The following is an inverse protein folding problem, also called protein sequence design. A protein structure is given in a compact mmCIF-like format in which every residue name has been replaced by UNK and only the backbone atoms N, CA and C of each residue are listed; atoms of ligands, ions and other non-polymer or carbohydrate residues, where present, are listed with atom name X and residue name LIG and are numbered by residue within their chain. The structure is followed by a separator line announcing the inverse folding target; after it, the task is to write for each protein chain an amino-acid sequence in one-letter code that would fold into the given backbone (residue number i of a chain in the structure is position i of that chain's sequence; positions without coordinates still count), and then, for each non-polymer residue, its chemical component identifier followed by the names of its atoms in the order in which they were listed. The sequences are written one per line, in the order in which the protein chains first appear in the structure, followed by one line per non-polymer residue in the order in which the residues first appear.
data_IF_839465034991
#
_entry.id   IF_839465034991
#
_cell.length_a   1.000
_cell.length_b   1.000
_cell.length_c   1.000
_cell.angle_alpha   90.00
_cell.angle_beta   90.00
_cell.angle_gamma   90.00
#
_symmetry.space_group_name_H-M   'P 1'
#
loop_
_entity.id
_entity.type
_entity.pdbx_description
1 polymer ?
#
# COMPACT_ATOMS: atom_id res chain seq x y z
N UNK A 1 22.49 -21.93 -22.27
CA UNK A 1 21.85 -21.44 -20.36
C UNK A 1 23.06 -20.62 -19.59
N UNK A 2 22.79 -19.55 -19.86
CA UNK A 2 23.86 -18.63 -19.32
C UNK A 2 23.78 -18.42 -17.52
N UNK A 3 24.52 -19.05 -16.55
CA UNK A 3 23.77 -18.76 -15.33
C UNK A 3 25.09 -17.29 -15.26
N UNK A 4 24.07 -16.82 -14.69
CA UNK A 4 24.58 -15.14 -13.51
C UNK A 4 25.57 -15.83 -12.93
N UNK A 5 26.88 -16.09 -12.78
CA UNK A 5 27.48 -16.21 -11.83
C UNK A 5 27.58 -15.46 -10.49
N UNK A 6 27.68 -14.21 -10.53
CA UNK A 6 28.14 -12.83 -9.13
C UNK A 6 26.51 -12.35 -9.53
N UNK A 7 26.06 -12.36 -7.90
CA UNK A 7 24.96 -11.36 -7.09
C UNK A 7 25.69 -10.09 -7.37
N UNK A 8 25.32 -9.04 -8.37
CA UNK A 8 25.52 -7.85 -8.24
C UNK A 8 24.41 -7.02 -6.94
N UNK A 9 24.01 -7.19 -6.83
CA UNK A 9 23.20 -6.51 -5.89
C UNK A 9 23.62 -6.56 -4.72
N UNK A 10 24.03 -7.14 -4.19
CA UNK A 10 23.84 -8.28 -2.63
C UNK A 10 25.71 -7.61 -2.43
N UNK A 11 25.64 -6.73 -1.21
CA UNK A 11 27.07 -6.39 -0.63
C UNK A 11 27.32 -7.41 0.67
N UNK A 12 26.56 -8.10 1.01
CA UNK A 12 26.58 -8.29 2.58
C UNK A 12 27.01 -10.37 2.04
N UNK A 13 27.78 -10.82 2.84
CA UNK A 13 28.24 -12.22 1.82
C UNK A 13 27.42 -13.24 3.03
N UNK A 14 27.35 -13.24 3.70
CA UNK A 14 26.56 -13.67 4.93
C UNK A 14 24.82 -14.07 4.54
N UNK A 15 24.14 -13.03 3.51
CA UNK A 15 22.86 -12.87 2.76
C UNK A 15 23.07 -13.81 1.62
N UNK A 16 24.15 -13.57 0.89
CA UNK A 16 24.56 -14.31 -0.68
C UNK A 16 24.48 -15.81 -0.32
N UNK A 17 25.27 -15.97 0.71
CA UNK A 17 25.56 -17.45 1.35
C UNK A 17 24.14 -17.85 1.56
N UNK A 18 23.14 -17.40 2.44
CA UNK A 18 21.54 -17.57 2.80
C UNK A 18 20.97 -17.94 1.35
N UNK A 19 20.61 -16.93 0.88
CA UNK A 19 19.99 -17.09 -0.35
C UNK A 19 20.30 -18.38 -1.52
N UNK A 20 21.84 -18.46 -1.74
CA UNK A 20 22.38 -19.48 -2.33
C UNK A 20 21.96 -21.05 -1.87
N UNK A 21 21.95 -20.82 -0.65
CA UNK A 21 21.57 -22.13 -0.02
C UNK A 21 20.26 -22.44 -0.58
N UNK A 22 19.48 -21.47 0.05
CA UNK A 22 17.79 -21.46 -0.42
C UNK A 22 17.70 -21.49 -2.00
N UNK A 23 18.63 -21.33 -3.23
CA UNK A 23 18.24 -21.75 -4.61
C UNK A 23 18.72 -23.20 -4.60
N UNK A 24 19.44 -24.00 -3.89
CA UNK A 24 20.26 -25.06 -4.14
C UNK A 24 19.06 -26.12 -4.44
N UNK A 25 18.55 -26.03 -2.73
CA UNK A 25 17.61 -27.38 -2.68
C UNK A 25 16.09 -26.87 -1.99
N UNK A 26 14.88 -27.15 -2.20
CA UNK A 26 13.77 -27.43 -1.27
C UNK A 26 13.95 -27.73 0.86
N UNK A 27 15.31 -27.96 1.21
CA UNK A 27 15.99 -28.48 2.23
C UNK A 27 16.94 -27.27 2.75
N UNK A 28 16.61 -26.02 3.27
CA UNK A 28 18.16 -25.30 3.33
C UNK A 28 18.45 -24.88 4.55
N UNK A 29 19.69 -26.02 4.96
CA UNK A 29 20.23 -26.16 6.18
C UNK A 29 20.73 -24.66 6.53
N UNK A 30 20.59 -23.74 7.43
CA UNK A 30 21.19 -22.92 7.56
C UNK A 30 22.31 -23.07 8.74
N UNK A 31 23.76 -22.47 8.84
CA UNK A 31 24.73 -22.62 9.87
C UNK A 31 24.07 -21.97 11.30
N UNK A 32 25.03 -22.28 11.94
CA UNK A 32 24.73 -21.43 13.64
C UNK A 32 24.82 -19.99 13.30
N UNK A 33 26.05 -19.34 13.01
CA UNK A 33 26.27 -18.25 12.64
C UNK A 33 25.21 -17.23 11.41
N UNK A 34 24.72 -17.86 10.43
CA UNK A 34 23.89 -17.40 9.31
C UNK A 34 22.10 -17.30 10.23
N UNK A 35 21.90 -18.13 11.09
CA UNK A 35 20.92 -18.10 11.80
C UNK A 35 21.05 -17.10 13.26
N UNK A 36 22.30 -17.06 13.31
CA UNK A 36 22.66 -15.77 14.14
C UNK A 36 22.29 -14.57 13.29
N UNK A 37 22.54 -14.57 12.31
CA UNK A 37 22.64 -12.96 11.90
C UNK A 37 21.30 -12.78 11.26
N UNK A 38 20.32 -13.82 10.84
CA UNK A 38 18.77 -13.55 10.39
C UNK A 38 17.82 -13.32 12.05
N UNK A 39 18.26 -13.71 13.00
CA UNK A 39 17.89 -13.55 14.64
C UNK A 39 18.38 -11.78 14.98
N UNK A 40 18.89 -11.69 14.85
CA UNK A 40 20.23 -10.60 15.03
C UNK A 40 18.90 -9.22 13.90
N UNK A 41 18.33 -9.27 13.31
CA UNK A 41 17.85 -8.90 12.18
C UNK A 41 15.91 -8.82 13.10
N UNK A 42 15.59 -9.28 13.88
CA UNK A 42 14.46 -9.85 14.66
C UNK A 42 14.61 -8.77 15.70
N UNK A 43 13.66 -7.93 15.73
CA UNK A 43 13.00 -7.04 17.35
C UNK A 43 11.86 -7.12 17.72
N UNK A 44 11.67 -8.19 17.61
CA UNK A 44 10.27 -8.68 18.17
C UNK A 44 10.98 -9.22 19.54
N UNK A 45 11.53 -9.81 20.09
CA UNK A 45 11.95 -10.01 21.52
C UNK A 45 12.68 -8.61 22.11
N UNK A 46 12.86 -8.12 21.31
CA UNK A 46 13.97 -6.88 21.74
C UNK A 46 12.93 -5.69 23.16
N UNK A 47 13.84 -4.93 24.03
CA UNK A 47 12.65 -3.82 24.34
C UNK A 47 12.27 -3.15 23.90
N UNK A 48 10.98 -2.60 24.25
CA UNK A 48 10.53 -1.54 23.75
C UNK A 48 11.67 -0.24 23.02
N UNK A 49 12.14 0.07 23.85
CA UNK A 49 13.38 1.27 24.11
C UNK A 49 14.34 0.74 22.59
N UNK A 50 14.90 -0.72 22.71
CA UNK A 50 15.40 -0.84 21.51
C UNK A 50 14.38 -1.14 20.42
N UNK A 51 13.05 -1.20 20.50
CA UNK A 51 12.71 -1.74 19.08
C UNK A 51 12.57 0.35 18.38
N UNK A 52 12.05 1.16 19.14
CA UNK A 52 12.06 1.86 18.90
C UNK A 52 13.51 2.90 18.42
N UNK A 53 14.39 2.44 18.64
CA UNK A 53 16.05 2.99 18.43
C UNK A 53 16.24 2.70 17.46
N UNK A 54 15.33 1.26 17.02
CA UNK A 54 15.63 0.07 15.63
C UNK A 54 14.87 0.93 14.67
N UNK A 55 13.55 1.49 14.99
CA UNK A 55 12.68 1.76 13.82
C UNK A 55 12.81 3.33 13.56
N UNK A 56 13.82 3.90 14.51
CA UNK A 56 14.64 5.71 14.09
C UNK A 56 15.22 5.55 12.72
N UNK A 57 14.38 6.51 12.04
CA UNK A 57 15.00 6.83 10.33
C UNK A 57 14.50 5.85 9.53
N UNK A 58 13.08 4.63 9.83
CA UNK A 58 12.77 4.16 9.02
C UNK A 58 11.55 4.54 8.28
N UNK A 59 11.24 5.79 8.38
CA UNK A 59 9.68 6.33 7.76
C UNK A 59 9.79 5.78 6.30
N UNK A 60 10.45 5.95 5.59
CA UNK A 60 10.46 5.61 4.14
C UNK A 60 11.04 3.98 3.64
N UNK A 61 11.39 3.28 4.72
CA UNK A 61 11.36 1.78 4.73
C UNK A 61 9.99 1.21 3.91
N UNK A 62 10.23 0.43 3.29
CA UNK A 62 9.46 -0.74 2.64
C UNK A 62 9.12 -1.36 4.13
N UNK A 63 7.53 -1.65 4.03
CA UNK A 63 6.70 -2.44 4.94
C UNK A 63 5.97 -3.31 4.21
N UNK A 64 6.53 -5.20 4.29
CA UNK A 64 5.34 -5.97 3.63
C UNK A 64 5.30 -7.01 4.64
N UNK A 65 4.20 -7.69 4.35
CA UNK A 65 3.59 -9.05 5.36
C UNK A 65 2.82 -9.88 3.94
N UNK A 66 3.07 -11.32 4.47
CA UNK A 66 2.26 -12.08 3.94
C UNK A 66 0.84 -11.97 3.81
N UNK A 67 -0.09 -11.02 4.78
CA UNK A 67 -1.26 -11.35 4.55
C UNK A 67 -1.62 -9.78 4.65
N UNK A 68 -3.03 -9.46 3.69
CA UNK A 68 -3.37 -8.27 3.37
C UNK A 68 -3.74 -7.45 4.91
N UNK A 69 -4.17 -8.89 6.31
CA UNK A 69 -4.46 -7.62 6.97
C UNK A 69 -3.47 -7.11 8.11
N UNK A 70 -2.45 -7.88 7.80
CA UNK A 70 -0.79 -7.16 8.28
C UNK A 70 -0.42 -5.90 8.04
N UNK A 71 -0.64 -6.03 6.24
CA UNK A 71 -0.43 -4.57 5.14
C UNK A 71 -1.71 -3.73 5.68
N UNK A 72 -2.63 -4.12 5.65
CA UNK A 72 -3.45 -3.03 5.83
C UNK A 72 -2.93 -2.26 6.81
N UNK A 73 -2.48 -2.45 8.34
CA UNK A 73 -2.33 -1.65 9.11
C UNK A 73 -0.74 -1.57 9.12
N UNK A 74 0.00 -1.80 8.17
CA UNK A 74 0.88 -1.18 7.74
C UNK A 74 0.86 0.46 7.11
N UNK A 75 -0.12 -0.15 5.92
CA UNK A 75 -0.41 0.92 5.29
C UNK A 75 -0.82 2.18 5.70
N UNK A 76 -1.71 2.19 7.19
CA UNK A 76 -2.40 3.01 7.76
C UNK A 76 -0.81 3.72 9.05
N UNK A 77 -0.23 3.02 9.38
CA UNK A 77 0.97 3.64 9.82
C UNK A 77 2.25 4.53 8.84
N UNK A 78 2.65 3.95 7.96
CA UNK A 78 3.31 4.59 6.72
C UNK A 78 2.95 5.43 6.78
N UNK A 79 1.66 5.18 6.12
CA UNK A 79 1.15 6.75 5.38
C UNK A 79 0.75 7.75 6.29
N UNK A 80 0.55 7.65 7.76
CA UNK A 80 0.68 8.28 8.81
C UNK A 80 2.17 9.34 8.61
N UNK A 81 3.14 8.21 8.93
CA UNK A 81 4.57 8.63 9.20
C UNK A 81 4.99 9.11 8.01
N UNK A 82 4.71 9.25 6.82
CA UNK A 82 4.89 9.74 5.68
C UNK A 82 4.40 11.51 5.90
N UNK A 83 3.11 11.09 6.39
CA UNK A 83 2.18 12.47 6.74
C UNK A 83 3.41 13.68 7.15
N UNK A 84 3.34 12.85 8.65
CA UNK A 84 4.07 13.97 9.24
C UNK A 84 5.73 14.33 8.81
N UNK A 85 6.23 13.51 8.28
CA UNK A 85 7.82 13.79 7.82
C UNK A 85 7.06 14.87 6.63
N UNK A 86 6.17 14.68 5.55
CA UNK A 86 6.11 15.86 4.50
C UNK A 86 5.59 17.10 5.06
N UNK A 87 5.12 17.16 6.50
CA UNK A 87 4.40 18.57 7.06
C UNK A 87 3.20 18.40 6.32
N UNK A 88 2.52 17.44 5.67
CA UNK A 88 1.32 17.72 5.27
C UNK A 88 0.25 16.92 6.16
N UNK A 89 -1.14 17.69 5.80
CA UNK A 89 -2.14 16.71 6.45
C UNK A 89 -2.96 15.71 5.47
N UNK A 90 -2.68 14.53 6.60
CA UNK A 90 -3.16 13.34 6.28
C UNK A 90 -4.90 13.36 6.34
N UNK A 91 -4.95 12.55 4.49
CA UNK A 91 -6.45 12.53 4.50
C UNK A 91 -6.99 11.05 4.29
N UNK A 92 -8.14 11.05 5.10
CA UNK A 92 -8.64 9.30 5.37
C UNK A 92 -10.11 9.50 4.58
N UNK A 93 -10.24 8.56 3.77
CA UNK A 93 -11.21 8.89 3.12
C UNK A 93 -12.35 6.97 3.16
N UNK A 94 -13.36 6.50 3.69
CA UNK A 94 -14.08 5.53 3.92
C UNK A 94 -14.02 5.41 2.39
N UNK A 95 -14.09 3.75 1.91
CA UNK A 95 -14.67 3.83 0.46
C UNK A 95 -16.55 3.68 0.73
N UNK A 96 -16.48 3.79 -0.94
CA UNK A 96 -18.75 3.59 -0.42
C UNK A 96 -18.54 2.11 -0.83
N UNK A 97 -19.17 1.10 0.27
CA UNK A 97 -19.66 0.44 -0.67
C UNK A 97 -21.09 0.05 -0.57
N UNK A 98 -22.14 -0.78 -1.90
CA UNK A 98 -23.08 -1.09 -1.98
C UNK A 98 -23.63 -2.30 -1.85
N UNK A 99 -24.47 -2.65 -1.28
CA UNK A 99 -25.07 -3.37 -0.58
C UNK A 99 -26.21 -4.62 -1.63
N UNK A 100 -25.45 -5.18 -2.79
CA UNK A 100 -26.67 -5.46 -3.45
C UNK A 100 -27.78 -6.27 -3.27
N UNK A 101 -27.77 -7.32 -2.51
CA UNK A 101 -28.86 -8.03 -2.20
C UNK A 101 -28.49 -8.29 -0.72
N UNK A 102 -29.68 -7.12 0.16
CA UNK A 102 -29.85 -6.84 1.13
C UNK A 102 -31.06 -8.34 1.80
N UNK A 103 -30.95 -8.85 3.07
CA UNK A 103 -32.15 -9.99 3.17
C UNK A 103 -33.30 -8.47 3.96
N UNK A 104 -34.02 -9.54 3.22
CA UNK A 104 -35.64 -8.47 3.61
C UNK A 104 -35.77 -8.63 5.04
N UNK A 105 -35.63 -9.84 6.01
CA UNK A 105 -35.70 -10.32 7.59
C UNK A 105 -34.43 -10.13 8.06
N UNK A 106 -33.92 -9.30 8.03
CA UNK A 106 -32.57 -9.23 8.90
C UNK A 106 -32.57 -8.10 9.53
N UNK A 107 -32.30 -8.15 10.51
CA UNK A 107 -32.26 -7.04 11.09
C UNK A 107 -30.87 -6.04 11.50
N UNK A 108 -30.50 -5.90 10.24
CA UNK A 108 -29.15 -5.19 9.80
C UNK A 108 -29.23 -3.73 9.97
N UNK A 109 -28.70 -2.96 10.42
CA UNK A 109 -28.29 -1.56 10.50
C UNK A 109 -27.09 -1.20 9.55
N UNK A 110 -27.29 -0.02 8.61
CA UNK A 110 -26.41 0.46 8.27
C UNK A 110 -24.93 0.29 8.38
N UNK A 111 -25.31 1.07 10.06
CA UNK A 111 -24.01 1.30 10.89
C UNK A 111 -22.80 -0.28 11.11
N UNK A 112 -23.68 -1.33 11.24
CA UNK A 112 -23.41 -2.68 11.68
C UNK A 112 -22.82 -3.13 10.26
N UNK A 113 -23.70 -3.27 9.25
CA UNK A 113 -22.82 -3.28 8.17
C UNK A 113 -21.43 -2.60 7.05
N UNK A 114 -21.71 -1.53 7.51
CA UNK A 114 -20.51 -0.44 7.18
C UNK A 114 -19.07 -0.75 8.11
N UNK A 115 -19.42 -1.52 9.38
CA UNK A 115 -18.18 -1.96 10.17
C UNK A 115 -17.86 -3.27 9.51
N UNK A 116 -18.45 -4.23 9.77
CA UNK A 116 -18.30 -5.27 8.77
C UNK A 116 -17.48 -5.44 8.04
N UNK A 117 -18.00 -4.52 6.88
CA UNK A 117 -17.80 -4.68 5.37
C UNK A 117 -16.48 -3.85 5.19
N UNK A 118 -16.17 -2.69 6.11
CA UNK A 118 -15.04 -2.33 6.46
C UNK A 118 -13.84 -3.10 6.41
N UNK A 119 -13.90 -4.44 8.06
CA UNK A 119 -13.00 -5.30 8.22
C UNK A 119 -12.76 -5.62 7.53
N UNK A 120 -13.32 -6.46 5.90
CA UNK A 120 -12.77 -7.13 4.90
C UNK A 120 -11.46 -6.86 4.90
N UNK A 121 -10.00 -7.27 4.43
CA UNK A 121 -8.56 -7.02 4.91
C UNK A 121 -8.13 -7.42 3.72
N UNK A 122 -8.89 -8.15 2.84
CA UNK A 122 -8.24 -8.67 1.70
C UNK A 122 -8.58 -7.79 0.17
N UNK A 123 -7.77 -7.23 -0.01
CA UNK A 123 -8.02 -6.28 -1.22
C UNK A 123 -8.05 -7.07 -2.78
N UNK A 124 -7.64 -8.50 -2.58
CA UNK A 124 -7.55 -9.29 -4.11
C UNK A 124 -9.28 -9.70 -4.03
N UNK A 125 -10.55 -9.62 -2.97
CA UNK A 125 -11.65 -9.70 -3.13
C UNK A 125 -12.48 -8.85 -3.43
N UNK A 126 -11.85 -7.46 -2.82
CA UNK A 126 -12.45 -6.59 -2.77
C UNK A 126 -12.06 -5.42 -4.05
N UNK A 127 -11.89 -5.87 -5.70
CA UNK A 127 -11.42 -5.82 -6.71
C UNK A 127 -10.17 -4.72 -6.61
N UNK A 128 -9.63 -4.98 -5.89
CA UNK A 128 -7.94 -4.26 -5.69
C UNK A 128 -8.22 -2.83 -5.18
N UNK A 129 -9.78 -2.48 -4.43
CA UNK A 129 -10.00 -1.69 -3.81
C UNK A 129 -9.77 -1.24 -2.15
N UNK A 130 -8.52 -0.39 -1.61
CA UNK A 130 -9.23 -0.91 -0.31
C UNK A 130 -10.30 -0.14 0.39
N UNK A 131 -10.25 -0.70 1.74
CA UNK A 131 -11.86 -0.12 2.60
C UNK A 131 -11.37 1.14 2.88
N UNK A 132 -10.50 1.69 3.05
CA UNK A 132 -10.06 2.99 3.66
C UNK A 132 -8.77 3.94 2.36
N UNK A 133 -8.88 4.68 1.95
CA UNK A 133 -7.79 5.44 1.75
C UNK A 133 -7.59 6.52 2.54
N UNK A 134 -6.16 6.52 1.87
CA UNK A 134 -4.88 7.13 3.12
C UNK A 134 -3.69 7.63 2.02
N UNK A 135 -4.24 9.11 2.15
CA UNK A 135 -3.31 10.16 1.31
C UNK A 135 -2.91 11.64 1.46
N UNK A 136 -1.84 12.16 0.85
CA UNK A 136 -1.23 13.50 1.42
C UNK A 136 -0.50 13.72 0.33
N UNK A 137 -0.49 14.99 0.19
CA UNK A 137 0.48 15.86 -0.81
C UNK A 137 1.79 15.48 -0.73
N UNK A 138 2.44 15.09 -1.73
CA UNK A 138 3.56 14.20 -2.13
C UNK A 138 4.28 13.08 -1.71
N UNK A 139 2.87 12.06 -1.07
CA UNK A 139 2.56 11.01 -0.91
C UNK A 139 3.08 10.07 -2.17
N UNK A 140 4.03 9.05 -2.47
CA UNK A 140 4.50 8.11 -3.11
C UNK A 140 3.28 6.80 -2.91
N UNK A 141 2.93 6.89 -4.11
CA UNK A 141 1.48 5.50 -4.36
C UNK A 141 2.10 4.56 -5.70
N UNK A 142 1.30 3.70 -5.32
CA UNK A 142 1.51 2.67 -6.04
C UNK A 142 -0.28 2.54 -6.87
N UNK A 143 -0.93 2.12 -7.95
CA UNK A 143 -1.90 2.22 -8.57
C UNK A 143 -1.83 0.59 -8.45
N UNK A 144 -3.12 0.42 -7.48
CA UNK A 144 -4.10 -1.03 -7.54
C UNK A 144 -4.72 -1.71 -8.41
N UNK A 145 -5.43 -0.77 -9.51
CA UNK A 145 -5.84 -1.19 -11.40
C UNK A 145 -5.16 0.35 -11.92
N UNK A 146 -5.73 -0.39 -13.03
CA UNK A 146 -5.06 0.16 -14.51
C UNK A 146 -6.68 1.24 -14.45
N UNK A 147 -5.61 2.80 -14.41
CA UNK A 147 -6.33 3.88 -14.53
C UNK A 147 -6.04 4.34 -16.14
N UNK A 148 -5.39 4.35 -16.66
CA UNK A 148 -5.39 4.68 -18.04
C UNK A 148 -4.23 4.00 -18.79
N UNK A 149 -4.40 2.83 -19.99
CA UNK A 149 -3.25 2.10 -20.44
C UNK A 149 -2.84 2.88 -21.87
N UNK A 150 -1.47 2.49 -21.49
CA UNK A 150 -0.80 1.51 -21.69
C UNK A 150 0.13 2.35 -20.12
N UNK A 151 0.20 3.45 -19.92
CA UNK A 151 1.08 3.80 -19.11
C UNK A 151 0.97 3.79 -17.49
N UNK A 152 -0.37 4.31 -17.36
CA UNK A 152 -1.27 3.82 -15.64
C UNK A 152 -1.56 2.72 -15.44
N UNK A 153 -0.85 1.67 -15.15
CA UNK A 153 -1.45 0.23 -14.94
C UNK A 153 -1.19 0.00 -13.54
N UNK A 154 -1.67 -0.84 -13.47
CA UNK A 154 -1.60 -1.75 -11.99
C UNK A 154 0.10 -1.88 -11.92
N UNK A 155 0.46 -1.84 -10.49
CA UNK A 155 1.80 -1.30 -9.75
C UNK A 155 2.55 -0.27 -10.64
N UNK A 156 2.09 0.75 -11.23
CA UNK A 156 2.52 2.04 -11.59
C UNK A 156 2.86 2.48 -10.36
N UNK A 157 3.89 3.52 -10.48
CA UNK A 157 4.53 4.27 -8.89
C UNK A 157 3.69 5.81 -9.41
N UNK A 158 3.79 6.35 -8.56
CA UNK A 158 3.99 8.23 -8.63
C UNK A 158 4.12 8.72 -7.40
N UNK A 159 3.99 10.14 -7.76
CA UNK A 159 3.75 11.12 -6.24
C UNK A 159 2.37 12.21 -6.41
N UNK A 160 1.76 11.78 -5.46
CA UNK A 160 0.13 12.92 -5.78
C UNK A 160 0.97 14.25 -5.36
N UNK A 161 0.29 14.89 -6.58
CA UNK A 161 1.00 16.22 -7.03
C UNK A 161 -0.36 17.39 -6.74
N UNK A 162 -1.66 17.22 -6.63
CA UNK A 162 -2.62 17.87 -6.40
C UNK A 162 -4.23 16.71 -5.76
N UNK A 163 -4.70 17.31 -5.08
CA UNK A 163 -6.26 16.53 -4.60
C UNK A 163 -7.37 17.58 -4.33
N UNK A 164 -8.18 17.04 -5.13
CA UNK A 164 -9.45 17.58 -5.45
C UNK A 164 -10.57 17.35 -5.02
N UNK A 165 -11.10 17.89 -4.05
CA UNK A 165 -12.05 17.83 -3.08
C UNK A 165 -14.02 17.71 -3.74
N UNK A 166 -14.29 16.64 -3.33
CA UNK A 166 -16.09 16.79 -4.21
C UNK A 166 -16.47 18.58 -3.50
N UNK A 167 -17.07 18.90 -4.23
CA UNK A 167 -17.73 20.09 -4.20
C UNK A 167 -18.67 20.20 -2.85
N UNK A 168 -19.34 19.00 -2.53
CA UNK A 168 -19.73 18.70 -1.51
C UNK A 168 -19.38 18.52 -0.09
N UNK A 169 -17.91 18.33 -0.40
CA UNK A 169 -17.29 18.16 1.04
C UNK A 169 -17.41 18.65 2.18
N UNK A 170 -17.95 18.64 2.88
CA UNK A 170 -17.93 19.55 4.64
C UNK A 170 -16.64 20.42 4.54
N UNK A 171 -16.66 21.97 4.31
CA UNK A 171 -15.85 22.07 5.15
C UNK A 171 -14.73 21.99 6.43
N UNK A 172 -13.83 21.74 6.44
CA UNK A 172 -13.06 21.57 8.09
C UNK A 172 -13.44 22.53 8.62
N UNK A 173 -13.82 23.80 8.91
CA UNK A 173 -14.55 24.31 9.90
C UNK A 173 -15.91 24.02 10.54
N UNK A 174 -16.45 23.10 9.51
CA UNK A 174 -17.96 22.67 10.45
C UNK A 174 -17.94 21.45 11.15
N UNK A 175 -16.36 20.79 10.45
CA UNK A 175 -16.42 19.55 11.50
C UNK A 175 -16.01 19.28 12.97
N UNK A 176 -17.02 19.48 14.31
CA UNK A 176 -16.52 19.42 15.34
C UNK A 176 -15.39 17.90 15.82
N UNK A 177 -14.58 17.90 14.26
CA UNK A 177 -13.91 16.68 14.86
C UNK A 177 -12.89 17.00 15.75
N UNK A 178 -12.32 15.93 16.64
CA UNK A 178 -11.47 15.99 17.31
C UNK A 178 -10.17 15.76 16.96
N UNK A 179 -9.87 16.57 16.74
CA UNK A 179 -8.86 17.03 15.60
C UNK A 179 -7.17 16.43 16.45
N UNK A 180 -7.00 15.53 15.67
CA UNK A 180 -5.59 14.30 15.95
C UNK A 180 -5.04 15.71 14.74
N UNK A 181 -3.94 16.38 15.24
CA UNK A 181 -3.52 17.28 14.16
C UNK A 181 -2.77 16.90 13.14
N UNK A 182 -2.61 17.29 11.60
CA UNK A 182 -2.83 17.04 10.74
C UNK A 182 -3.50 15.50 10.04
N UNK A 183 -4.59 15.19 10.58
CA UNK A 183 -5.67 14.29 10.31
C UNK A 183 -6.94 14.97 9.93
N UNK A 184 -7.22 15.03 8.42
CA UNK A 184 -8.59 15.11 8.33
C UNK A 184 -9.45 13.83 7.44
N UNK A 185 -10.92 13.59 7.79
CA UNK A 185 -11.42 12.52 7.29
C UNK A 185 -12.68 13.25 6.57
N UNK A 186 -12.60 12.43 5.22
CA UNK A 186 -13.09 12.61 3.96
C UNK A 186 -14.57 11.87 3.97
N UNK A 187 -15.61 12.75 3.84
CA UNK A 187 -16.66 11.92 3.51
C UNK A 187 -17.22 11.55 2.00
N UNK A 188 -16.65 12.44 1.09
CA UNK A 188 -16.52 12.33 -0.20
C UNK A 188 -15.12 11.80 -0.72
N UNK A 189 -15.62 11.16 -1.80
CA UNK A 189 -14.54 10.45 -2.53
C UNK A 189 -14.03 11.63 -3.41
N UNK A 190 -12.36 12.14 -3.17
CA UNK A 190 -12.01 13.47 -3.73
C UNK A 190 -11.10 12.78 -5.71
N UNK A 191 -10.98 13.71 -6.56
CA UNK A 191 -10.13 13.24 -7.04
C UNK A 191 -8.54 13.42 -7.14
N UNK A 192 -7.70 12.58 -7.09
CA UNK A 192 -6.60 12.88 -7.07
C UNK A 192 -5.49 12.96 -8.28
N UNK A 193 -4.86 14.01 -8.69
CA UNK A 193 -3.62 14.10 -9.38
C UNK A 193 -2.19 13.68 -8.97
N UNK A 194 -1.95 12.72 -9.90
CA UNK A 194 -0.59 11.60 -9.82
C UNK A 194 0.35 12.08 -10.54
N UNK A 195 1.51 12.65 -10.71
CA UNK A 195 2.60 12.56 -10.99
C UNK A 195 3.64 11.05 -11.58
N UNK A 196 2.97 10.00 -12.92
CA UNK A 196 3.67 9.12 -12.38
C UNK A 196 5.09 8.44 -12.73
N UNK A 197 6.22 8.16 -12.31
CA UNK A 197 7.15 7.65 -12.54
C UNK A 197 8.08 7.11 -14.00
N UNK A 198 8.42 8.19 -14.68
CA UNK A 198 9.19 7.52 -15.63
C UNK A 198 8.57 7.83 -16.97
N UNK A 199 7.11 8.52 -16.53
CA UNK A 199 6.22 8.81 -17.82
C UNK A 199 6.15 10.20 -17.94
N UNK A 200 6.42 10.35 -19.40
CA UNK A 200 6.11 11.66 -19.97
C UNK A 200 5.73 12.10 -20.94
N UNK A 201 4.04 11.49 -21.08
CA UNK A 201 2.75 11.13 -21.54
C UNK A 201 2.31 12.51 -20.76
N UNK A 202 1.50 13.41 -21.87
CA UNK A 202 0.44 14.09 -21.15
C UNK A 202 -1.28 13.51 -21.30
N UNK A 203 -1.56 13.25 -20.35
CA UNK A 203 -2.94 13.06 -20.25
C UNK A 203 -3.85 14.03 -19.63
N UNK A 204 -3.34 15.31 -18.89
CA UNK A 204 -4.38 16.16 -18.29
C UNK A 204 -4.91 16.85 -19.42
N UNK A 205 -5.79 17.79 -20.04
CA UNK A 205 -6.24 18.43 -20.54
C UNK A 205 -5.27 19.96 -21.12
N UNK A 206 -4.42 20.18 -21.71
CA UNK A 206 -3.60 21.80 -21.65
C UNK A 206 -4.52 22.55 -21.11
N UNK A 207 -4.47 22.86 -19.59
CA UNK A 207 -4.66 23.70 -19.01
C UNK A 207 -3.75 24.79 -19.43
N UNK A 208 -4.69 26.44 -19.54
CA UNK A 208 -4.07 27.69 -20.09
C UNK A 208 -2.91 27.85 -19.19
N UNK A 209 -1.44 27.75 -19.72
CA UNK A 209 -0.47 28.55 -18.66
C UNK A 209 -0.14 29.87 -18.85
N UNK A 210 -1.00 30.37 -17.33
CA UNK A 210 -1.15 31.62 -16.81
C UNK A 210 0.05 32.12 -17.45
N UNK A 211 1.13 32.26 -17.40
CA UNK A 211 2.59 32.89 -17.85
C UNK A 211 2.53 32.60 -19.31
N UNK A 212 1.20 32.31 -20.21
CA UNK A 212 1.44 31.99 -21.67
C UNK A 212 0.02 32.07 -22.53
N UNK A 213 -0.71 32.20 -21.75
CA UNK A 213 -2.21 32.30 -21.97
C UNK A 213 -2.21 32.93 -23.18
N UNK A 214 -1.59 33.95 -23.80
CA UNK A 214 -1.70 34.44 -24.86
C UNK A 214 -0.61 33.83 -26.19
N UNK A 215 -0.25 32.95 -26.26
CA UNK A 215 0.73 32.11 -27.29
C UNK A 215 0.50 30.85 -27.21
N UNK A 216 -0.19 30.25 -27.07
CA UNK A 216 -1.01 28.92 -26.99
C UNK A 216 -0.03 28.04 -27.17
N UNK A 217 1.31 28.16 -27.02
CA UNK A 217 2.20 26.44 -27.39
C UNK A 217 3.22 26.87 -26.25
N UNK A 218 3.83 26.38 -24.86
CA UNK A 218 4.94 26.58 -24.53
C UNK A 218 5.99 24.96 -24.41
N UNK A 219 6.73 25.40 -25.33
CA UNK A 219 8.00 24.10 -25.30
C UNK A 219 9.32 24.34 -24.23
N UNK A 220 9.81 25.43 -23.75
CA UNK A 220 10.36 25.33 -22.62
C UNK A 220 9.76 25.80 -21.15
N UNK A 221 8.94 25.44 -20.67
CA UNK A 221 8.09 26.42 -19.72
C UNK A 221 8.47 24.88 -18.84
N UNK A 222 8.89 25.16 -16.86
CA UNK A 222 9.03 24.23 -16.25
C UNK A 222 7.38 23.99 -15.65
N UNK A 223 6.52 24.74 -16.15
CA UNK A 223 5.03 25.14 -15.09
C UNK A 223 4.16 24.14 -16.54
N UNK A 224 4.56 24.01 -17.42
CA UNK A 224 4.38 23.13 -18.68
C UNK A 224 4.94 21.51 -18.23
N UNK A 225 6.10 21.66 -18.27
CA UNK A 225 7.36 20.64 -18.36
C UNK A 225 6.45 19.29 -16.56
N UNK A 226 5.88 20.40 -15.57
CA UNK A 226 5.33 19.82 -14.56
C UNK A 226 4.71 18.96 -14.58
N UNK A 227 3.49 18.84 -16.07
CA UNK A 227 2.34 18.25 -16.14
C UNK A 227 2.86 16.94 -16.75
N UNK A 228 3.77 16.79 -17.33
CA UNK A 228 4.17 15.68 -18.43
C UNK A 228 4.16 14.49 -17.16
N UNK A 229 3.54 13.33 -17.21
CA UNK A 229 3.29 11.89 -16.69
C UNK A 229 2.13 12.63 -15.46
N UNK A 230 1.20 13.64 -15.52
CA UNK A 230 0.07 13.64 -14.49
C UNK A 230 -0.74 13.25 -15.41
N UNK A 231 -1.36 11.98 -14.28
CA UNK A 231 -3.10 11.65 -14.54
C UNK A 231 -3.43 12.18 -13.44
N UNK A 232 -5.10 11.80 -13.68
CA UNK A 232 -6.28 11.94 -13.05
C UNK A 232 -6.55 10.47 -12.57
N UNK A 233 -6.76 10.40 -10.88
CA UNK A 233 -7.11 9.50 -10.27
C UNK A 233 -8.37 9.48 -9.92
N UNK A 234 -9.16 9.04 -10.65
CA UNK A 234 -11.08 8.86 -10.11
C UNK A 234 -11.22 7.93 -9.51
N UNK A 235 -12.35 7.71 -8.31
CA UNK A 235 -12.90 6.69 -7.82
C UNK A 235 -13.26 5.40 -8.44
N UNK A 236 -13.23 4.62 -8.64
CA UNK A 236 -13.55 3.65 -9.24
C UNK A 236 -14.36 2.53 -8.69
N UNK A 237 -15.30 1.58 -9.45
CA UNK A 237 -15.88 1.26 -8.96
C UNK A 237 -15.73 -0.14 -9.06
N UNK A 238 -15.81 -1.49 -8.22
CA UNK A 238 -14.98 -3.13 -8.52
C UNK A 238 -16.30 -3.62 -9.25
N UNK A 239 -14.89 -4.26 -9.93
CA UNK A 239 -15.78 -4.88 -11.48
C UNK A 239 -17.05 -6.16 -10.63
N UNK A 240 -16.92 -6.69 -9.74
CA UNK A 240 -17.16 -7.69 -9.16
C UNK A 240 -17.87 -7.23 -7.81
N UNK A 241 -18.90 -8.18 -7.45
CA UNK A 241 -19.53 -7.62 -6.29
C UNK A 241 -18.10 -8.90 -5.69
N UNK A 242 -18.13 -8.85 -4.32
CA UNK A 242 -17.55 -9.70 -2.89
C UNK A 242 -18.50 -9.98 -2.22
N UNK A 243 -18.37 -11.57 -1.37
CA UNK A 243 -19.15 -11.94 -0.56
C UNK A 243 -18.97 -11.24 0.47
N UNK A 244 -19.58 -11.09 1.84
CA UNK A 244 -19.32 -10.63 2.71
C UNK A 244 -20.43 -11.54 3.69
N UNK A 245 -19.97 -12.10 5.08
CA UNK A 245 -20.80 -12.96 5.89
C UNK A 245 -20.96 -12.24 7.08
N UNK A 246 -22.55 -12.02 7.08
CA UNK A 246 -22.87 -10.85 8.43
C UNK A 246 -23.49 -12.03 9.15
N UNK A 247 -23.88 -11.28 10.09
CA UNK A 247 -24.64 -12.52 11.48
C UNK A 247 -25.58 -11.20 11.90
N UNK A 248 -26.36 -12.38 11.96
CA UNK A 248 -27.77 -11.42 12.93
C UNK A 248 -27.17 -10.36 14.28
N UNK A 249 -27.13 -9.66 15.00
CA UNK A 249 -27.31 -8.94 16.04
C UNK A 249 -27.76 -10.12 17.12
N UNK A 250 -28.80 -10.69 17.10
CA UNK A 250 -28.83 -12.14 17.89
C UNK A 250 -28.45 -13.15 17.42
N UNK A 251 -27.09 -13.32 16.98
CA UNK A 251 -26.44 -14.29 16.63
C UNK A 251 -26.88 -16.09 16.16
N UNK A 252 -28.45 -15.85 15.88
CA UNK A 252 -29.37 -16.88 15.52
C UNK A 252 -29.01 -17.33 13.75
N UNK A 253 -28.42 -16.43 12.71
CA UNK A 253 -28.16 -16.41 11.92
C UNK A 253 -27.51 -16.21 11.23
N UNK A 254 -26.64 -16.76 10.01
CA UNK A 254 -25.52 -15.83 9.26
C UNK A 254 -26.43 -15.63 8.19
N UNK A 255 -25.65 -14.45 7.04
CA UNK A 255 -26.27 -13.92 5.81
C UNK A 255 -25.05 -14.12 5.15
N UNK A 256 -24.80 -13.93 3.76
CA UNK A 256 -23.95 -13.32 3.09
C UNK A 256 -24.78 -12.52 2.09
N UNK A 257 -23.98 -11.17 2.32
CA UNK A 257 -24.26 -10.18 1.21
C UNK A 257 -23.52 -10.34 -0.02
N UNK A 258 -23.78 -9.25 -0.95
CA UNK A 258 -22.96 -8.82 -2.18
C UNK A 258 -22.31 -7.40 -1.97
N UNK A 259 -21.53 -7.45 -1.88
CA UNK A 259 -20.83 -6.16 -2.01
C UNK A 259 -20.33 -5.32 -3.04
N UNK A 260 -20.34 -4.37 -3.49
CA UNK A 260 -19.56 -3.65 -4.22
C UNK A 260 -19.35 -2.54 -4.45
N UNK A 261 -17.75 -2.39 -4.16
CA UNK A 261 -16.91 -1.45 -3.49
C UNK A 261 -16.36 0.05 -4.48
N UNK A 262 -16.67 1.02 -4.16
CA UNK A 262 -15.98 2.10 -5.01
C UNK A 262 -15.16 2.92 -3.84
N UNK A 263 -13.85 2.85 -4.33
CA UNK A 263 -12.86 3.89 -3.61
C UNK A 263 -11.95 4.10 -4.80
N UNK A 264 -10.76 5.08 -4.86
CA UNK A 264 -9.65 5.32 -5.34
C UNK A 264 -8.65 3.91 -4.76
N UNK A 265 -8.18 3.75 -6.52
CA UNK A 265 -7.30 2.16 -6.89
C UNK A 265 -5.73 2.89 -6.92
N UNK A 266 -5.47 2.93 -5.45
CA UNK A 266 -4.15 3.16 -5.31
C UNK A 266 -3.92 3.17 -3.68
N UNK A 267 -2.65 3.01 -3.20
CA UNK A 267 -2.33 2.90 -1.93
C UNK A 267 -0.90 3.14 -1.80
N UNK A 268 -0.45 3.60 -0.37
CA UNK A 268 0.89 3.85 -0.28
C UNK A 268 1.98 2.46 -1.11
N UNK A 269 2.91 3.46 -1.23
CA UNK A 269 3.86 2.31 -2.39
C UNK A 269 4.57 1.31 -1.52
N UNK A 270 4.92 2.18 -0.34
CA UNK A 270 5.85 1.85 1.08
C UNK A 270 5.86 0.01 1.71
N UNK A 271 3.93 0.15 2.00
CA UNK A 271 3.35 -1.12 2.39
C UNK A 271 2.59 -1.53 1.18
N UNK A 272 2.82 -3.16 1.42
CA UNK A 272 2.59 -4.07 0.46
C UNK A 272 2.62 -5.70 1.10
N UNK A 273 2.00 -6.38 0.06
CA UNK A 273 2.07 -8.06 0.39
C UNK A 273 3.30 -8.09 -0.38
N UNK A 274 4.04 -9.35 0.68
CA UNK A 274 5.42 -9.46 0.18
C UNK A 274 6.01 -10.29 -1.79
N UNK A 275 4.68 -10.88 -2.12
CA UNK A 275 4.44 -11.06 -3.41
C UNK A 275 4.43 -9.52 -4.51
N UNK A 276 3.87 -8.44 -4.33
CA UNK A 276 4.22 -7.29 -4.74
C UNK A 276 5.34 -6.52 -5.19
N UNK A 277 6.60 -7.01 -3.96
CA UNK A 277 7.96 -6.92 -4.19
C UNK A 277 8.75 -7.34 -4.49
N UNK A 278 7.84 -8.48 -5.09
CA UNK A 278 8.80 -9.64 -6.71
C UNK A 278 9.13 -8.49 -7.53
N UNK A 279 10.89 -8.46 -8.04
CA UNK A 279 11.55 -7.66 -8.83
C UNK A 279 11.82 -6.36 -8.23
N UNK A 280 11.09 -5.72 -6.99
CA UNK A 280 11.77 -4.53 -6.20
C UNK A 280 12.47 -4.85 -5.84
N UNK A 281 13.71 -3.58 -5.30
CA UNK A 281 15.06 -3.51 -4.79
C UNK A 281 14.49 -2.71 -3.58
N UNK A 282 14.18 -3.00 -2.22
CA UNK A 282 13.40 -2.33 -1.13
C UNK A 282 14.80 -1.14 -0.64
N UNK A 283 14.92 -0.05 -1.03
CA UNK A 283 15.75 1.04 -0.40
C UNK A 283 15.54 2.13 -0.04
N UNK A 284 15.28 2.85 1.13
CA UNK A 284 16.51 2.09 2.11
C UNK A 284 16.36 0.92 3.07
N UNK A 285 15.63 0.58 2.71
CA UNK A 285 15.35 -0.85 3.62
C UNK A 285 13.85 -1.66 3.71
N UNK A 286 13.59 -3.10 4.44
CA UNK A 286 12.71 -3.67 4.13
C UNK A 286 12.51 -3.65 6.10
N UNK A 287 10.97 -3.72 6.39
CA UNK A 287 10.52 -4.77 7.49
C UNK A 287 9.33 -5.84 7.08
N UNK A 288 9.71 -6.76 7.70
CA UNK A 288 9.12 -7.64 7.34
C UNK A 288 8.58 -8.28 8.84
N UNK A 289 7.18 -8.72 8.26
CA UNK A 289 6.54 -9.00 9.49
C UNK A 289 6.32 -11.39 9.07
N UNK A 290 7.03 -11.53 10.30
CA UNK A 290 7.05 -13.09 9.67
C UNK A 290 6.22 -14.14 9.62
N UNK A 291 4.77 -13.42 10.38
CA UNK A 291 3.27 -14.03 10.66
C UNK A 291 2.63 -14.63 9.77
N UNK A 292 3.02 -16.07 8.82
CA UNK A 292 2.40 -16.48 8.16
C UNK A 292 0.85 -17.12 8.65
N UNK A 293 -0.03 -17.07 7.71
CA UNK A 293 -0.83 -17.76 7.78
C UNK A 293 -1.02 -19.42 8.28
N UNK A 294 -1.38 -19.89 9.32
CA UNK A 294 -1.66 -21.40 9.40
C UNK A 294 -1.73 -22.06 8.21
N UNK A 295 -2.36 -21.76 6.89
CA UNK A 295 -2.81 -21.88 5.80
C UNK A 295 -1.93 -22.68 5.03
N UNK A 296 -0.48 -21.84 4.98
CA UNK A 296 0.30 -21.48 4.38
C UNK A 296 1.31 -22.68 4.04
N UNK A 297 1.24 -23.85 3.15
CA UNK A 297 1.93 -24.96 3.10
C UNK A 297 3.96 -24.16 3.07
N UNK A 298 4.21 -25.54 3.08
CA UNK A 298 6.00 -24.81 2.99
C UNK A 298 6.27 -24.11 2.35
N UNK A 299 5.99 -24.44 0.75
CA UNK A 299 6.31 -24.09 -0.28
C UNK A 299 6.21 -22.26 -0.31
N UNK A 300 4.68 -21.92 -0.55
CA UNK A 300 4.42 -20.41 -0.23
C UNK A 300 5.43 -19.78 0.74
N UNK A 301 5.39 -20.31 1.90
CA UNK A 301 6.32 -19.71 3.09
C UNK A 301 8.00 -19.48 2.55
N UNK A 302 8.37 -20.90 1.78
CA UNK A 302 9.94 -20.57 1.33
C UNK A 302 10.24 -19.61 0.19
N UNK A 303 8.79 -19.49 -0.38
CA UNK A 303 9.22 -18.38 -1.28
C UNK A 303 9.07 -17.19 -0.79
N UNK A 304 8.18 -17.07 0.08
CA UNK A 304 7.64 -15.80 0.61
C UNK A 304 9.16 -15.21 1.45
N UNK A 305 10.27 -16.17 2.26
CA UNK A 305 11.06 -15.99 2.77
C UNK A 305 12.62 -15.51 1.85
N UNK A 306 12.18 -16.58 0.86
CA UNK A 306 13.21 -16.08 -0.15
C UNK A 306 13.23 -14.79 -0.71
N UNK A 307 11.69 -14.56 -0.74
CA UNK A 307 11.63 -12.23 -1.48
C UNK A 307 12.01 -12.04 -0.72
N UNK A 308 11.55 -11.98 0.58
CA UNK A 308 12.13 -10.97 1.61
C UNK A 308 13.55 -11.04 1.49
N UNK A 309 14.06 -12.26 2.02
CA UNK A 309 15.39 -11.72 2.01
C UNK A 309 16.26 -11.29 0.63
N UNK A 310 15.81 -11.55 -0.53
CA UNK A 310 15.93 -10.77 -1.42
C UNK A 310 16.01 -9.54 -2.08
N UNK A 311 15.18 -8.91 -1.22
CA UNK A 311 14.88 -7.23 -1.36
C UNK A 311 15.82 -6.42 -1.13
N UNK A 312 16.07 -6.57 0.09
CA UNK A 312 16.98 -5.04 1.06
C UNK A 312 18.50 -5.46 0.24
N UNK A 313 19.00 -4.74 0.03
CA UNK A 313 20.50 -4.93 -0.53
C UNK A 313 21.81 -5.66 0.91
N UNK A 314 21.67 -5.64 2.00
CA UNK A 314 22.48 -5.99 2.94
C UNK A 314 20.85 -6.32 4.34
N UNK A 315 21.62 -7.76 4.68
CA UNK A 315 21.05 -7.80 6.17
C UNK A 315 20.75 -6.66 7.22
N UNK A 316 21.83 -5.80 7.56
CA UNK A 316 21.73 -4.29 7.79
C UNK A 316 20.34 -3.79 7.74
N UNK A 317 19.67 -3.72 6.39
CA UNK A 317 18.69 -2.64 5.69
C UNK A 317 17.25 -3.93 6.23
N UNK A 318 17.19 -4.69 6.38
CA UNK A 318 16.22 -5.88 7.16
C UNK A 318 16.11 -5.80 8.37
N UNK A 319 14.87 -6.00 9.06
CA UNK A 319 14.15 -5.21 10.44
C UNK A 319 13.26 -6.58 10.34
N UNK A 320 13.21 -7.24 11.08
CA UNK A 320 12.43 -8.96 10.71
C UNK A 320 11.24 -8.62 12.27
N UNK A 321 10.05 -9.44 12.04
CA UNK A 321 9.43 -8.96 13.16
C UNK A 321 8.35 -10.13 13.40
N UNK A 322 8.63 -11.03 14.76
CA UNK A 322 8.16 -12.62 14.89
C UNK A 322 8.66 -13.74 13.51
N UNK A 323 9.93 -13.32 13.84
CA UNK A 323 11.07 -14.34 12.61
C UNK A 323 10.69 -15.58 13.64
#
# INVERSE_FOLDING_TARGET
VYRLSTMKRFTDATQISILTKMRRSGRCKLTKQEWKALRDTDISAASATEQRRRLEGTELWYQAAPTWATVSMAQVIRSRLSAVKAAATLFIVPAKDYVLNRPVNARLTDAYLAEVISSVPNMNNTGRLPSIGLFHLGMVIRLTNTVEAPEAVTDSTGEIVGIDLDPDEPSAATEHTSAIEGIRILHRLPTITVKLHGVHTNFLPPMPCTLHAATGACRDCTSCDFRAGCIAVEPQLARRSFPVEVQDPGGNCAYTIQVQRRQLPMTIKTASTIHTLQGVTTDPGLIFHWKFPRFFSEEPRWLATYVALSRPPSLAQLISVGL
#
